data_IF_079724196059
#
_entry.id   IF_079724196059
#
_cell.length_a   1.000
_cell.length_b   1.000
_cell.length_c   1.000
_cell.angle_alpha   90.00
_cell.angle_beta   90.00
_cell.angle_gamma   90.00
#
_symmetry.space_group_name_H-M   'P 1'
#
loop_
_entity.id
_entity.type
_entity.pdbx_description
1 polymer ?
#
# COMPACT_ATOMS: atom_id res chain seq x y z
N UNK A 1 -16.06 14.59 32.22
CA UNK A 1 -15.01 14.57 31.00
C UNK A 1 -14.79 15.46 30.21
N UNK A 2 -15.47 17.16 30.41
CA UNK A 2 -15.31 18.56 30.08
C UNK A 2 -14.69 19.30 30.50
N UNK A 3 -14.17 19.02 32.21
CA UNK A 3 -13.09 19.78 32.95
C UNK A 3 -12.40 20.53 31.96
N UNK A 4 -12.05 21.56 32.59
CA UNK A 4 -10.60 22.21 32.11
C UNK A 4 -9.22 21.42 31.87
N UNK A 5 -9.34 21.48 33.47
CA UNK A 5 -7.98 20.29 33.56
C UNK A 5 -8.10 19.40 32.87
N UNK A 6 -9.15 18.05 32.88
CA UNK A 6 -9.51 16.82 32.09
C UNK A 6 -8.99 16.97 30.96
N UNK A 7 -9.17 18.03 30.42
CA UNK A 7 -8.73 18.57 28.50
C UNK A 7 -7.43 19.05 28.40
N UNK A 8 -6.85 19.33 29.35
CA UNK A 8 -5.10 20.12 29.28
C UNK A 8 -4.67 18.73 29.72
N UNK A 9 -4.91 17.81 31.00
CA UNK A 9 -4.33 16.36 30.38
C UNK A 9 -4.45 15.47 29.67
N UNK A 10 -5.67 15.35 29.15
CA UNK A 10 -5.81 14.80 27.39
C UNK A 10 -5.20 15.48 26.24
N UNK A 11 -4.60 16.45 26.36
CA UNK A 11 -3.97 17.41 25.66
C UNK A 11 -2.50 16.92 25.80
N UNK A 12 -1.96 16.65 26.94
CA UNK A 12 -0.97 16.56 27.98
C UNK A 12 -0.80 14.86 27.11
N UNK A 13 -1.29 13.92 27.45
CA UNK A 13 -1.67 12.85 26.82
C UNK A 13 -1.34 12.51 25.42
N UNK A 14 -1.84 13.65 24.22
CA UNK A 14 -1.63 13.68 22.97
C UNK A 14 -0.48 13.47 22.52
N UNK A 15 0.91 14.46 23.24
CA UNK A 15 1.71 13.98 22.83
C UNK A 15 2.72 12.83 22.68
N UNK A 16 2.29 11.67 23.71
CA UNK A 16 2.19 10.47 24.08
C UNK A 16 2.11 9.95 23.22
N UNK A 17 0.52 10.27 22.83
CA UNK A 17 -0.16 9.24 21.25
C UNK A 17 0.64 9.96 20.09
N UNK A 18 0.94 10.87 19.77
CA UNK A 18 1.70 11.59 18.43
C UNK A 18 3.15 10.74 18.51
N UNK A 19 3.52 10.50 19.23
CA UNK A 19 5.24 9.70 19.45
C UNK A 19 4.60 8.04 18.94
N UNK A 20 3.49 7.72 19.59
CA UNK A 20 3.36 6.08 18.79
C UNK A 20 2.69 6.24 17.87
N UNK A 21 2.21 7.24 17.31
CA UNK A 21 1.59 7.29 16.10
C UNK A 21 2.67 7.63 14.96
N UNK A 22 3.67 8.01 15.42
CA UNK A 22 4.74 8.44 14.69
C UNK A 22 5.28 7.13 14.20
N UNK A 23 5.86 6.52 14.99
CA UNK A 23 6.19 5.04 15.25
C UNK A 23 5.80 4.23 14.01
N UNK A 24 4.29 4.01 14.80
CA UNK A 24 3.19 3.32 13.66
C UNK A 24 3.52 3.71 12.39
N UNK A 25 3.35 5.26 11.63
CA UNK A 25 3.35 5.40 10.34
C UNK A 25 4.69 5.54 9.97
N UNK A 26 5.91 5.79 10.41
CA UNK A 26 7.16 5.55 9.88
C UNK A 26 7.45 3.46 9.49
N UNK A 27 6.67 2.62 10.41
CA UNK A 27 7.15 1.23 10.15
C UNK A 27 5.85 1.02 9.31
N UNK A 28 5.18 1.13 9.39
CA UNK A 28 3.82 0.48 7.98
C UNK A 28 4.41 1.47 6.98
N UNK A 29 4.78 3.11 6.72
CA UNK A 29 4.86 3.87 5.64
C UNK A 29 6.26 2.83 5.32
N UNK A 30 7.42 1.77 5.74
CA UNK A 30 8.40 1.65 5.65
C UNK A 30 8.21 0.33 4.78
N UNK A 31 7.50 -0.27 5.24
CA UNK A 31 6.94 -1.83 4.96
C UNK A 31 5.82 -1.42 3.53
N UNK A 32 5.30 -0.47 3.49
CA UNK A 32 4.81 -0.10 2.15
C UNK A 32 5.79 0.45 0.98
N UNK A 33 6.68 1.30 1.61
CA UNK A 33 7.85 1.58 0.59
C UNK A 33 9.01 0.89 0.24
N UNK A 34 9.32 -0.05 1.02
CA UNK A 34 10.49 -0.85 0.80
C UNK A 34 10.02 -2.64 0.36
N UNK A 35 9.11 -2.89 -0.05
CA UNK A 35 8.63 -4.00 -0.70
C UNK A 35 8.15 -4.08 -2.28
N UNK A 36 9.23 -4.20 -2.38
CA UNK A 36 9.16 -4.54 -4.17
C UNK A 36 7.69 -5.10 -5.29
N UNK A 37 7.71 -6.04 -4.20
CA UNK A 37 6.26 -6.91 -4.33
C UNK A 37 4.96 -6.12 -4.64
N UNK A 38 4.84 -5.42 -3.81
CA UNK A 38 3.95 -4.32 -3.92
C UNK A 38 3.85 -3.28 -4.94
N UNK A 39 5.18 -2.81 -5.65
CA UNK A 39 4.95 -1.98 -6.10
C UNK A 39 4.88 -2.38 -7.73
N UNK A 40 5.33 -3.83 -7.49
CA UNK A 40 5.46 -4.66 -9.12
C UNK A 40 3.81 -4.86 -9.45
N UNK A 41 3.07 -5.25 -7.97
CA UNK A 41 1.66 -5.68 -8.14
C UNK A 41 1.08 -4.44 -7.83
N UNK A 42 0.84 -3.45 -7.65
CA UNK A 42 0.05 -2.22 -7.17
C UNK A 42 0.41 -0.61 -8.28
N UNK A 43 2.08 -1.08 -8.39
CA UNK A 43 2.25 0.14 -9.42
C UNK A 43 3.25 1.03 -7.98
N UNK A 44 3.86 2.38 -8.29
CA UNK A 44 4.34 2.99 -7.73
C UNK A 44 3.80 3.99 -7.26
N UNK A 45 2.41 3.85 -7.11
CA UNK A 45 1.56 4.67 -6.34
C UNK A 45 1.92 4.54 -5.07
N UNK A 46 1.70 2.82 -4.43
CA UNK A 46 2.11 2.38 -3.24
C UNK A 46 3.26 2.77 -2.45
N UNK A 47 4.33 2.92 -3.26
CA UNK A 47 5.74 3.26 -2.81
C UNK A 47 5.53 4.78 -2.44
N UNK A 48 5.18 5.51 -3.43
CA UNK A 48 5.15 7.16 -3.07
C UNK A 48 4.02 7.27 -1.69
N UNK A 49 2.63 6.32 -1.42
CA UNK A 49 1.84 6.35 0.15
C UNK A 49 2.67 5.69 0.89
N UNK A 50 3.43 5.23 0.59
CA UNK A 50 4.66 4.40 1.63
C UNK A 50 5.45 5.76 2.14
N UNK A 51 6.37 6.28 1.00
CA UNK A 51 7.04 7.27 1.38
C UNK A 51 6.37 8.83 2.53
N UNK A 52 4.86 8.58 1.47
CA UNK A 52 3.88 9.82 2.28
C UNK A 52 4.14 9.70 3.79
N UNK A 53 3.42 8.39 4.22
CA UNK A 53 3.04 8.16 5.65
C UNK A 53 4.53 8.31 6.39
N UNK A 54 5.38 8.00 6.27
CA UNK A 54 7.09 8.39 6.92
C UNK A 54 6.94 9.51 7.48
N UNK A 55 6.91 10.52 5.98
CA UNK A 55 6.76 11.67 6.39
C UNK A 55 5.71 12.37 7.16
N UNK A 56 5.30 11.75 6.72
CA UNK A 56 3.36 12.62 7.93
C UNK A 56 3.72 11.77 9.04
N UNK A 57 4.46 10.64 9.27
CA UNK A 57 4.62 10.24 10.64
C UNK A 57 5.47 11.05 11.39
N UNK A 58 6.80 11.72 10.53
CA UNK A 58 7.99 12.57 11.37
C UNK A 58 7.21 14.02 11.43
N UNK A 59 6.50 14.26 10.56
CA UNK A 59 5.38 15.42 10.81
C UNK A 59 4.69 15.57 12.63
N UNK A 60 4.10 14.14 13.09
CA UNK A 60 3.06 14.16 14.45
C UNK A 60 4.01 14.65 14.94
N UNK A 61 5.92 14.35 15.34
CA UNK A 61 6.50 15.14 15.92
C UNK A 61 6.34 16.37 16.60
N UNK A 62 6.13 17.09 15.85
CA UNK A 62 5.99 18.57 15.67
C UNK A 62 4.79 19.04 16.44
N UNK A 63 3.74 17.94 16.35
CA UNK A 63 2.14 18.27 17.12
C UNK A 63 2.47 17.77 18.78
N UNK A 64 3.37 17.14 18.78
CA UNK A 64 4.14 16.26 20.26
C UNK A 64 4.50 17.57 20.92
N UNK A 65 5.18 18.00 20.09
CA UNK A 65 6.04 19.34 20.66
C UNK A 65 5.16 20.54 21.23
N UNK A 66 4.53 20.92 19.98
CA UNK A 66 3.17 22.06 20.23
C UNK A 66 1.90 21.39 21.34
N UNK A 67 1.44 20.17 21.47
CA UNK A 67 0.44 19.96 21.96
C UNK A 67 0.88 19.91 23.98
N UNK A 68 2.47 19.55 23.86
CA UNK A 68 2.93 19.93 25.57
C UNK A 68 3.03 21.80 25.23
N UNK A 69 3.81 22.49 24.50
CA UNK A 69 3.82 23.58 24.92
C UNK A 69 2.55 24.22 25.24
N UNK A 70 1.10 23.84 24.42
CA UNK A 70 -0.18 24.85 24.87
C UNK A 70 -0.94 24.21 26.06
N UNK A 71 -0.61 22.79 26.48
CA UNK A 71 -0.84 22.80 27.59
C UNK A 71 -0.09 23.41 28.85
N UNK A 72 1.58 23.73 28.54
CA UNK A 72 1.81 24.50 29.46
C UNK A 72 1.49 25.88 29.63
N UNK A 73 1.80 26.45 28.46
CA UNK A 73 1.52 27.89 28.61
C UNK A 73 0.05 28.48 28.37
N UNK A 74 -0.54 27.98 28.24
CA UNK A 74 -2.47 27.75 28.02
C UNK A 74 -2.26 28.87 27.22
N UNK A 75 -1.68 29.30 26.01
CA UNK A 75 -1.64 30.06 24.66
C UNK A 75 -2.18 29.73 23.91
N UNK A 76 -3.58 30.41 23.22
CA UNK A 76 -4.23 30.09 22.68
C UNK A 76 -3.60 30.36 20.61
N UNK A 77 -2.99 31.03 20.10
CA UNK A 77 -1.93 31.07 19.32
C UNK A 77 -1.36 29.49 18.96
N UNK A 78 -0.82 28.84 19.84
CA UNK A 78 -0.05 27.47 20.43
C UNK A 78 -1.48 26.57 19.92
N UNK A 79 -2.48 26.81 20.85
CA UNK A 79 -3.43 25.73 19.85
C UNK A 79 -4.27 25.75 18.97
N UNK A 80 -3.86 26.91 17.89
CA UNK A 80 -4.84 27.13 16.92
C UNK A 80 -4.11 26.50 16.24
N UNK A 81 -2.21 26.84 16.30
CA UNK A 81 -1.43 25.78 14.99
C UNK A 81 -1.52 24.77 15.43
N UNK A 82 -1.68 24.14 16.50
CA UNK A 82 -1.72 23.16 17.28
C UNK A 82 -3.15 21.95 16.12
N UNK A 83 -3.97 22.59 15.99
CA UNK A 83 -5.54 22.33 15.37
C UNK A 83 -5.01 22.54 13.87
N UNK A 84 -4.68 23.52 13.29
CA UNK A 84 -4.32 23.46 11.94
C UNK A 84 -3.31 22.29 11.69
N UNK A 85 -2.26 21.85 12.16
CA UNK A 85 -1.02 21.25 12.04
C UNK A 85 -1.87 19.98 12.09
N UNK A 86 -2.50 19.64 12.67
CA UNK A 86 -3.40 18.48 12.84
C UNK A 86 -4.26 17.91 12.01
N UNK A 87 -4.95 19.25 11.17
CA UNK A 87 -5.71 18.83 9.86
C UNK A 87 -5.04 18.54 8.94
N UNK A 88 -4.02 19.25 8.78
CA UNK A 88 -3.05 18.90 8.00
C UNK A 88 -2.89 17.28 7.75
N UNK A 89 -2.17 17.04 9.25
CA UNK A 89 -1.44 15.56 8.99
C UNK A 89 -2.91 14.67 8.82
N UNK A 90 -4.13 15.15 9.18
CA UNK A 90 -5.64 13.87 8.76
C UNK A 90 -5.78 14.29 7.62
N UNK A 91 -5.59 15.16 6.70
CA UNK A 91 -5.60 15.24 5.12
C UNK A 91 -4.68 14.54 4.85
N UNK A 92 -3.09 14.59 5.02
CA UNK A 92 -2.30 13.89 4.59
C UNK A 92 -2.12 12.25 4.71
N UNK A 93 -2.62 11.44 5.93
CA UNK A 93 -2.79 10.61 6.49
C UNK A 93 -3.88 9.89 5.69
N UNK A 94 -5.48 10.27 5.58
CA UNK A 94 -6.11 10.18 4.67
C UNK A 94 -5.77 9.94 3.12
N UNK A 95 -5.00 10.95 2.91
CA UNK A 95 -5.04 10.66 1.48
C UNK A 95 -4.25 9.86 0.62
N UNK A 96 -2.78 9.64 1.78
CA UNK A 96 -2.24 8.51 1.30
C UNK A 96 -2.11 6.94 2.24
N UNK A 97 -3.05 7.09 3.16
CA UNK A 97 -3.50 5.32 3.62
C UNK A 97 -4.83 5.48 2.28
N UNK A 98 -5.65 6.48 1.60
CA UNK A 98 -6.74 6.59 0.77
C UNK A 98 -6.08 6.10 -0.67
N UNK A 99 -4.97 6.33 -0.84
CA UNK A 99 -4.34 6.11 -2.00
C UNK A 99 -3.70 4.29 -2.03
N UNK A 100 -3.18 4.28 -0.87
CA UNK A 100 -2.96 2.88 -0.70
C UNK A 100 -4.04 1.74 -1.04
N UNK A 101 -4.97 2.05 -0.49
CA UNK A 101 -6.19 1.22 -0.49
C UNK A 101 -7.22 1.41 -1.79
N UNK A 102 -7.13 2.22 -2.35
CA UNK A 102 -7.47 2.60 -3.81
C UNK A 102 -6.93 1.80 -4.69
N UNK A 103 -5.24 1.52 -4.53
CA UNK A 103 -4.77 0.81 -5.10
C UNK A 103 -5.14 -0.76 -5.38
N UNK A 104 -5.69 -1.21 -4.21
CA UNK A 104 -5.89 -2.81 -4.03
C UNK A 104 -7.38 -3.34 -4.48
N UNK A 105 -7.82 -2.32 -4.55
CA UNK A 105 -9.27 -2.58 -5.61
C UNK A 105 -9.48 -3.75 -6.91
N UNK A 106 -9.74 -4.92 -6.63
CA UNK A 106 -9.74 -5.93 -7.66
C UNK A 106 -10.16 -5.25 -8.83
N UNK A 107 -9.80 -5.45 -10.07
CA UNK A 107 -10.29 -5.22 -11.16
C UNK A 107 -11.33 -6.05 -11.57
N UNK A 108 -11.71 -7.55 -11.07
CA UNK A 108 -12.93 -8.10 -11.27
C UNK A 108 -13.09 -8.83 -9.69
N UNK A 109 -14.07 -9.04 -9.25
CA UNK A 109 -14.66 -10.21 -8.32
C UNK A 109 -13.25 -11.29 -8.60
N UNK A 110 -13.07 -11.91 -7.37
CA UNK A 110 -11.93 -12.67 -7.03
C UNK A 110 -12.24 -14.51 -7.59
N UNK A 111 -13.81 -14.54 -8.06
CA UNK A 111 -14.17 -15.83 -8.61
C UNK A 111 -13.87 -15.55 -9.97
N UNK A 112 -14.34 -14.51 -10.15
CA UNK A 112 -14.43 -14.06 -12.02
C UNK A 112 -12.74 -14.17 -12.76
N UNK A 113 -11.89 -13.52 -11.79
CA UNK A 113 -10.37 -13.84 -12.23
C UNK A 113 -9.97 -15.24 -11.71
N UNK A 114 -10.25 -16.00 -11.04
CA UNK A 114 -10.29 -17.45 -10.53
C UNK A 114 -10.79 -18.27 -12.10
N UNK A 115 -11.78 -17.50 -12.62
CA UNK A 115 -12.93 -18.83 -13.32
C UNK A 115 -12.27 -18.37 -14.70
N UNK A 116 -11.48 -16.98 -15.04
CA UNK A 116 -10.72 -16.41 -16.73
C UNK A 116 -9.73 -17.11 -16.63
N UNK A 117 -8.63 -17.62 -15.23
CA UNK A 117 -7.58 -18.67 -15.01
C UNK A 117 -7.71 -19.71 -14.93
N UNK A 118 -8.84 -20.63 -15.39
CA UNK A 118 -9.35 -21.75 -15.46
C UNK A 118 -9.67 -22.44 -16.48
N UNK A 119 -9.26 -23.15 -17.11
CA UNK A 119 -9.23 -23.92 -18.77
C UNK A 119 -10.89 -24.01 -18.82
N UNK A 120 -10.93 -25.27 -17.98
CA UNK A 120 -12.62 -25.84 -17.84
C UNK A 120 -13.97 -24.71 -17.87
N UNK A 121 -13.26 -23.35 -17.11
CA UNK A 121 -14.25 -22.79 -16.71
C UNK A 121 -14.69 -21.49 -17.94
N UNK A 122 -12.92 -21.00 -18.40
CA UNK A 122 -12.69 -20.19 -19.67
C UNK A 122 -13.30 -20.68 -20.76
N UNK A 123 -13.44 -21.90 -20.98
CA UNK A 123 -14.20 -22.59 -22.23
C UNK A 123 -15.40 -22.80 -22.35
N UNK A 124 -16.03 -22.84 -20.67
CA UNK A 124 -17.62 -22.78 -20.67
C UNK A 124 -17.96 -21.79 -20.73
N UNK A 125 -17.44 -20.33 -20.89
CA UNK A 125 -17.94 -18.92 -20.54
C UNK A 125 -18.86 -18.56 -21.66
N UNK A 126 -19.33 -17.81 -22.04
CA UNK A 126 -20.33 -17.06 -23.10
C UNK A 126 -19.06 -16.47 -23.74
N UNK A 127 -19.38 -15.57 -24.73
CA UNK A 127 -18.30 -15.16 -25.58
C UNK A 127 -18.48 -13.83 -24.98
N UNK A 128 -19.60 -13.01 -24.31
CA UNK A 128 -19.23 -11.95 -23.50
C UNK A 128 -18.45 -11.98 -22.49
N UNK A 129 -18.84 -12.87 -21.20
CA UNK A 129 -17.77 -13.17 -20.31
C UNK A 129 -16.15 -13.45 -20.92
N UNK A 130 -15.67 -14.46 -21.93
CA UNK A 130 -14.42 -14.94 -22.66
C UNK A 130 -14.00 -12.95 -22.57
N UNK A 131 -14.53 -12.24 -23.57
CA UNK A 131 -14.54 -11.18 -24.01
C UNK A 131 -13.76 -10.14 -22.64
N UNK A 132 -14.82 -10.65 -21.49
CA UNK A 132 -14.41 -9.31 -20.57
C UNK A 132 -12.98 -10.35 -19.54
N UNK A 133 -12.80 -11.51 -19.86
CA UNK A 133 -11.70 -11.92 -19.34
C UNK A 133 -10.43 -11.67 -20.29
N UNK A 134 -10.60 -11.81 -21.73
CA UNK A 134 -9.54 -11.01 -22.21
C UNK A 134 -8.94 -9.55 -22.01
N UNK A 135 -10.25 -8.91 -21.45
CA UNK A 135 -9.70 -7.47 -21.58
C UNK A 135 -9.23 -7.34 -19.61
N UNK A 136 -9.23 -8.50 -19.00
CA UNK A 136 -8.70 -8.53 -17.71
C UNK A 136 -7.52 -8.87 -17.98
N UNK A 137 -6.78 -9.83 -18.65
CA UNK A 137 -5.80 -10.13 -19.18
C UNK A 137 -4.96 -9.03 -19.68
N UNK A 138 -5.54 -8.20 -20.47
CA UNK A 138 -4.65 -7.26 -21.17
C UNK A 138 -4.68 -6.19 -20.05
N UNK A 139 -5.37 -5.72 -18.81
CA UNK A 139 -5.47 -4.51 -17.80
C UNK A 139 -3.79 -4.40 -17.67
N UNK A 140 -3.71 -3.54 -17.04
CA UNK A 140 -2.79 -3.34 -16.14
C UNK A 140 -2.52 -3.74 -14.56
N UNK A 141 -3.57 -4.23 -14.11
CA UNK A 141 -3.73 -5.31 -13.07
C UNK A 141 -3.25 -6.54 -13.68
N UNK A 142 -3.71 -7.52 -14.19
CA UNK A 142 -3.07 -8.51 -14.33
C UNK A 142 -1.39 -8.10 -15.59
N UNK A 143 -1.14 -7.25 -15.65
CA UNK A 143 0.48 -6.96 -16.07
C UNK A 143 1.07 -6.77 -15.03
N UNK A 144 0.52 -6.34 -13.61
CA UNK A 144 1.59 -6.29 -12.29
C UNK A 144 1.50 -7.59 -11.79
N UNK A 145 0.27 -8.51 -11.59
CA UNK A 145 0.52 -9.87 -11.36
C UNK A 145 1.88 -10.93 -12.11
N UNK A 146 1.07 -9.99 -13.57
CA UNK A 146 2.87 -10.65 -14.10
C UNK A 146 3.86 -10.28 -13.88
N UNK A 147 4.28 -9.15 -13.78
CA UNK A 147 5.88 -8.85 -13.53
C UNK A 147 6.05 -9.27 -12.16
N UNK A 148 5.39 -9.46 -11.13
CA UNK A 148 4.86 -9.88 -9.83
C UNK A 148 5.79 -11.57 -9.52
N UNK A 149 4.67 -12.04 -10.82
CA UNK A 149 5.13 -13.62 -10.83
C UNK A 149 6.99 -14.20 -11.29
N UNK A 150 6.89 -13.20 -12.55
CA UNK A 150 7.76 -13.49 -13.14
C UNK A 150 9.04 -12.87 -12.28
N UNK A 151 9.04 -12.25 -11.20
CA UNK A 151 9.86 -11.79 -9.88
C UNK A 151 10.12 -13.00 -9.51
N UNK A 152 8.96 -13.41 -8.75
CA UNK A 152 9.01 -14.62 -7.87
C UNK A 152 9.50 -16.05 -8.52
N UNK A 153 9.49 -16.03 -9.79
CA UNK A 153 9.62 -16.96 -10.24
C UNK A 153 11.46 -16.87 -10.97
N UNK A 154 11.93 -15.74 -10.96
CA UNK A 154 13.28 -15.81 -11.94
C UNK A 154 13.98 -15.97 -10.15
N UNK A 155 13.77 -15.10 -9.29
CA UNK A 155 14.43 -15.30 -7.71
C UNK A 155 14.38 -16.84 -6.70
N UNK A 156 13.00 -17.54 -7.40
CA UNK A 156 13.41 -18.88 -7.06
C UNK A 156 14.54 -19.55 -7.67
N UNK A 157 14.67 -19.32 -9.02
CA UNK A 157 15.90 -20.20 -9.31
C UNK A 157 17.33 -19.85 -8.72
N UNK A 158 17.13 -18.95 -8.08
CA UNK A 158 18.70 -18.30 -6.89
C UNK A 158 18.18 -18.47 -5.72
N UNK A 159 16.85 -18.50 -5.32
CA UNK A 159 17.09 -18.07 -3.73
C UNK A 159 15.54 -19.19 -2.91
N UNK A 160 16.33 -20.13 -2.20
CA UNK A 160 15.35 -21.53 -1.74
C UNK A 160 14.11 -21.19 -0.79
N UNK A 161 14.71 -19.57 -0.03
CA UNK A 161 13.04 -18.62 0.60
C UNK A 161 12.13 -18.79 -0.29
N UNK A 162 12.34 -18.17 -1.69
CA UNK A 162 10.82 -17.63 -3.22
C UNK A 162 11.28 -18.99 -3.70
N UNK A 163 11.85 -19.98 -3.53
CA UNK A 163 11.22 -21.43 -3.93
C UNK A 163 10.51 -21.88 -3.13
N UNK A 164 10.30 -21.86 -1.65
CA UNK A 164 9.51 -22.33 -0.97
C UNK A 164 8.07 -21.67 -0.87
N UNK A 165 8.04 -20.12 -1.19
CA UNK A 165 6.90 -19.50 -1.16
C UNK A 165 6.44 -19.40 -2.65
N UNK A 166 6.85 -19.63 -3.84
CA UNK A 166 6.17 -20.40 -5.01
C UNK A 166 5.66 -21.81 -4.76
N UNK A 167 6.50 -22.34 -4.55
CA UNK A 167 5.88 -23.72 -4.16
C UNK A 167 4.50 -24.18 -2.95
N UNK A 168 4.11 -23.06 -1.79
CA UNK A 168 3.40 -22.92 -0.94
C UNK A 168 2.27 -22.28 -2.08
N UNK A 169 2.53 -21.49 -2.42
CA UNK A 169 1.27 -20.85 -3.33
C UNK A 169 0.64 -21.77 -4.26
N UNK A 170 1.26 -21.98 -5.06
CA UNK A 170 1.11 -23.28 -5.98
C UNK A 170 0.02 -23.86 -5.35
N UNK A 171 0.30 -25.25 -4.04
CA UNK A 171 0.28 -26.16 -3.22
C UNK A 171 -1.48 -25.88 -2.93
N UNK A 172 -1.43 -24.53 -2.15
CA UNK A 172 -2.14 -23.96 -1.24
C UNK A 172 -3.59 -23.65 -2.30
N UNK A 173 -3.18 -23.13 -3.70
CA UNK A 173 -4.26 -22.36 -4.30
C UNK A 173 -4.58 -23.46 -5.42
N UNK A 174 -3.82 -24.77 -5.77
CA UNK A 174 -3.93 -25.65 -6.62
C UNK A 174 -3.80 -24.92 -7.95
N UNK A 175 -2.93 -24.48 -8.00
CA UNK A 175 -2.35 -23.36 -9.30
C UNK A 175 -1.43 -23.80 -10.15
N UNK A 176 -0.66 -23.36 -10.41
CA UNK A 176 0.63 -23.48 -11.85
C UNK A 176 0.67 -22.43 -13.05
N UNK A 177 1.72 -21.66 -12.40
CA UNK A 177 2.08 -20.78 -13.58
C UNK A 177 0.67 -19.46 -13.00
N UNK A 178 1.54 -18.41 -13.78
CA UNK A 178 0.85 -16.82 -14.00
C UNK A 178 -1.07 -16.98 -14.40
N UNK A 179 -0.66 -17.21 -15.87
CA UNK A 179 -1.84 -17.02 -16.69
C UNK A 179 -2.76 -18.48 -16.81
N UNK A 180 -3.52 -18.36 -17.95
CA UNK A 180 -4.25 -18.89 -18.29
C UNK A 180 -3.84 -20.56 -18.79
N UNK A 181 -3.97 -21.50 -18.50
CA UNK A 181 -2.15 -22.63 -19.13
C UNK A 181 -3.29 -23.20 -20.86
N UNK A 182 -2.45 -23.05 -21.41
CA UNK A 182 -2.75 -23.82 -22.42
C UNK A 182 -3.06 -22.90 -24.12
N UNK A 183 -3.04 -21.11 -23.08
CA UNK A 183 -4.37 -20.38 -23.83
C UNK A 183 -3.05 -19.10 -23.78
N UNK A 184 -1.88 -18.94 -24.56
CA UNK A 184 -1.22 -18.40 -24.22
C UNK A 184 -1.47 -17.26 -25.45
N UNK A 185 -1.29 -15.68 -25.41
CA UNK A 185 -1.38 -15.01 -25.44
C UNK A 185 -0.27 -13.24 -25.88
N UNK A 186 0.52 -14.01 -26.94
CA UNK A 186 1.72 -12.55 -26.55
C UNK A 186 1.05 -11.40 -26.65
N UNK A 187 2.11 -10.51 -25.45
CA UNK A 187 1.71 -9.20 -25.06
C UNK A 187 3.57 -8.68 -25.38
N UNK A 188 3.84 -8.13 -26.00
CA UNK A 188 5.17 -7.24 -26.69
C UNK A 188 4.81 -5.96 -25.80
N UNK A 189 4.07 -5.46 -25.60
CA UNK A 189 3.87 -3.90 -25.06
C UNK A 189 4.45 -4.12 -23.70
N UNK A 190 5.42 -2.38 -23.35
CA UNK A 190 6.00 -2.31 -22.60
C UNK A 190 5.21 -1.90 -21.21
N UNK A 191 5.89 -2.87 -20.34
CA UNK A 191 5.25 -2.19 -18.85
C UNK A 191 4.60 -0.89 -18.79
N UNK A 192 4.08 -0.68 -18.07
CA UNK A 192 3.19 0.78 -18.37
C UNK A 192 4.46 1.71 -16.90
N UNK A 193 4.79 2.90 -17.38
CA UNK A 193 5.93 3.33 -16.32
C UNK A 193 5.79 3.23 -15.43
N UNK A 194 4.20 3.72 -14.68
CA UNK A 194 3.79 3.74 -12.95
C UNK A 194 4.45 2.08 -12.59
N UNK A 195 4.72 1.49 -13.33
CA UNK A 195 5.45 -0.10 -12.62
C UNK A 195 6.81 -0.07 -12.26
N UNK A 196 7.37 -0.23 -11.31
CA UNK A 196 9.29 0.15 -11.15
C UNK A 196 9.67 -1.16 -12.37
N UNK A 197 10.12 -0.83 -13.12
CA UNK A 197 11.27 -1.91 -14.07
C UNK A 197 11.98 -2.55 -12.96
N UNK A 198 12.31 -3.15 -12.42
CA UNK A 198 13.20 -3.69 -11.92
C UNK A 198 14.02 -4.79 -12.74
N UNK A 199 15.13 -4.72 -13.60
CA UNK A 199 16.02 -5.96 -13.96
C UNK A 199 15.29 -7.32 -14.53
N UNK A 200 13.96 -7.76 -13.89
CA UNK A 200 13.05 -8.73 -14.56
C UNK A 200 12.71 -8.53 -15.63
N UNK A 201 12.67 -7.39 -15.62
CA UNK A 201 11.36 -7.27 -17.53
C UNK A 201 12.87 -7.31 -18.94
N UNK A 202 14.01 -6.73 -18.02
CA UNK A 202 15.26 -6.95 -19.24
C UNK A 202 15.15 -8.40 -19.12
N UNK A 203 15.23 -9.60 -18.61
CA UNK A 203 15.41 -10.52 -17.91
C UNK A 203 14.63 -11.63 -19.25
N UNK A 204 13.37 -11.00 -19.22
CA UNK A 204 11.72 -11.42 -19.84
C UNK A 204 11.53 -10.70 -21.32
N UNK A 205 12.03 -9.80 -21.18
CA UNK A 205 12.16 -8.97 -22.60
C UNK A 205 10.26 -8.56 -22.72
N UNK A 206 9.51 -9.09 -22.61
CA UNK A 206 7.98 -9.23 -22.82
C UNK A 206 6.86 -9.04 -22.12
N UNK A 207 5.85 -8.53 -21.88
CA UNK A 207 4.71 -9.08 -20.52
C UNK A 207 4.67 -10.28 -20.71
N UNK A 208 4.00 -11.36 -21.49
CA UNK A 208 3.63 -12.22 -21.74
C UNK A 208 4.67 -12.96 -23.69
N UNK A 209 4.85 -13.95 -23.33
CA UNK A 209 5.78 -14.49 -24.51
C UNK A 209 5.26 -15.74 -24.97
N UNK A 210 4.67 -16.10 -26.18
CA UNK A 210 4.44 -17.39 -26.44
C UNK A 210 5.25 -18.04 -27.31
N UNK A 211 4.87 -19.49 -27.86
CA UNK A 211 5.96 -19.79 -28.35
C UNK A 211 5.87 -19.06 -29.93
N UNK A 212 6.54 -20.19 -31.25
CA UNK A 212 6.53 -19.47 -32.29
C UNK A 212 5.30 -20.06 -33.68
N UNK A 213 4.17 -21.15 -32.37
CA UNK A 213 3.16 -21.56 -32.85
C UNK A 213 1.94 -20.30 -32.32
N UNK A 214 2.01 -19.36 -30.74
CA UNK A 214 0.73 -18.56 -30.41
C UNK A 214 0.02 -19.35 -29.87
N UNK A 215 0.32 -21.04 -29.44
CA UNK A 215 -0.61 -21.96 -28.70
C UNK A 215 -0.01 -21.85 -27.04
N UNK A 216 1.47 -21.81 -27.17
CA UNK A 216 1.88 -22.56 -25.82
C UNK A 216 3.03 -21.35 -25.57
N UNK A 217 2.86 -21.32 -23.73
CA UNK A 217 3.99 -20.86 -23.34
C UNK A 217 5.53 -21.08 -23.94
N UNK A 218 6.79 -20.57 -23.86
CA UNK A 218 8.09 -20.51 -23.63
C UNK A 218 8.45 -21.80 -23.15
N UNK A 219 8.95 -22.53 -23.49
CA UNK A 219 9.85 -23.98 -22.88
C UNK A 219 10.56 -22.64 -21.74
N UNK A 220 10.52 -23.51 -20.56
CA UNK A 220 11.20 -23.70 -18.83
C UNK A 220 12.07 -24.44 -18.86
N UNK A 221 12.85 -24.35 -17.49
CA UNK A 221 13.36 -25.51 -16.78
C UNK A 221 12.39 -26.71 -16.54
N UNK A 222 11.33 -26.12 -16.50
CA UNK A 222 10.83 -27.34 -15.39
C UNK A 222 8.83 -27.51 -16.08
N UNK A 223 9.57 -27.33 -17.52
CA UNK A 223 8.37 -27.05 -18.67
C UNK A 223 8.93 -27.24 -20.22
N UNK A 224 9.08 -28.60 -20.77
CA UNK A 224 9.69 -28.38 -21.82
C UNK A 224 9.24 -29.55 -22.61
N UNK A 225 7.85 -29.93 -23.03
CA UNK A 225 7.76 -30.96 -23.94
C UNK A 225 7.87 -30.64 -25.25
N UNK A 226 9.03 -31.09 -25.69
CA UNK A 226 8.80 -30.48 -27.91
C UNK A 226 9.22 -28.53 -27.78
N UNK A 227 9.91 -28.33 -26.78
CA UNK A 227 10.24 -26.96 -27.28
C UNK A 227 9.20 -25.81 -26.61
N UNK A 228 8.29 -26.63 -26.16
CA UNK A 228 7.25 -25.35 -26.00
C UNK A 228 6.10 -26.45 -24.42
N UNK A 229 5.91 -24.75 -23.32
CA UNK A 229 4.99 -25.19 -22.30
C UNK A 229 3.66 -24.83 -22.09
N UNK A 230 2.85 -25.41 -21.31
CA UNK A 230 1.87 -25.33 -21.14
C UNK A 230 1.39 -24.75 -20.00
N UNK A 231 2.28 -23.71 -19.48
CA UNK A 231 2.01 -22.73 -18.31
C UNK A 231 2.82 -21.26 -18.63
N UNK A 232 2.41 -20.62 -17.91
CA UNK A 232 3.54 -19.28 -17.77
C UNK A 232 3.96 -19.33 -16.90
N UNK A 233 5.33 -19.62 -16.88
CA UNK A 233 6.70 -19.87 -15.87
C UNK A 233 5.98 -20.62 -14.83
N UNK A 234 6.17 -21.92 -14.92
CA UNK A 234 5.50 -23.04 -14.12
C UNK A 234 6.80 -22.94 -13.24
N UNK A 235 7.05 -23.60 -12.09
CA UNK A 235 7.81 -23.81 -11.03
C UNK A 235 7.81 -25.18 -10.26
N UNK A 236 8.82 -25.76 -10.31
CA UNK A 236 8.58 -27.51 -9.67
C UNK A 236 7.30 -28.07 -11.03
N UNK A 237 6.86 -29.69 -10.11
CA UNK A 237 6.76 -30.46 -10.50
C UNK A 237 5.24 -30.44 -11.04
N UNK A 238 4.74 -28.88 -11.01
CA UNK A 238 3.46 -28.52 -11.69
C UNK A 238 3.24 -28.46 -12.97
N UNK A 239 4.65 -27.96 -13.73
CA UNK A 239 4.36 -27.66 -15.21
C UNK A 239 4.71 -29.32 -15.80
N UNK A 240 4.89 -30.61 -15.07
CA UNK A 240 4.86 -31.53 -15.29
C UNK A 240 3.73 -32.16 -15.76
N UNK A 241 2.64 -31.78 -15.25
CA UNK A 241 1.26 -32.29 -14.84
C UNK A 241 0.48 -32.02 -16.44
N UNK A 242 -0.48 -32.71 -16.93
CA UNK A 242 -1.33 -32.67 -18.01
C UNK A 242 -2.12 -31.50 -17.37
N UNK A 243 -2.54 -30.48 -18.61
CA UNK A 243 -3.42 -29.53 -18.58
C UNK A 243 -4.97 -30.27 -18.26
N UNK A 244 -5.44 -30.16 -17.37
CA UNK A 244 -7.19 -30.43 -17.41
C UNK A 244 -8.29 -29.24 -17.50
N UNK A 245 -9.53 -29.52 -17.60
CA UNK A 245 -10.42 -28.90 -17.41
C UNK A 245 -10.14 -27.65 -15.90
N UNK A 246 -9.90 -28.47 -14.93
CA UNK A 246 -9.64 -27.97 -13.61
C UNK A 246 -7.93 -26.88 -13.35
N UNK A 247 -7.43 -26.75 -14.35
CA UNK A 247 -6.32 -26.67 -14.59
C UNK A 247 -6.39 -25.20 -14.39
N UNK A 248 -5.54 -24.42 -13.41
CA UNK A 248 -5.70 -22.66 -13.11
C UNK A 248 -4.49 -22.30 -12.88
N UNK A 249 -4.14 -20.88 -13.68
CA UNK A 249 -3.50 -19.66 -13.17
C UNK A 249 -3.29 -19.52 -12.00
N UNK A 250 -1.74 -18.92 -11.58
CA UNK A 250 -1.63 -18.56 -10.12
C UNK A 250 -1.88 -16.96 -9.94
N UNK A 251 -2.07 -16.00 -11.09
CA UNK A 251 -2.02 -14.75 -10.85
C UNK A 251 -2.84 -14.03 -10.22
N UNK A 252 -4.30 -14.60 -10.09
CA UNK A 252 -5.59 -14.23 -9.27
C UNK A 252 -5.05 -14.07 -7.41
N UNK A 253 -3.98 -15.61 -7.46
CA UNK A 253 -3.83 -15.72 -5.84
C UNK A 253 -2.46 -14.95 -5.57
N UNK A 254 -1.68 -14.75 -6.41
CA UNK A 254 -1.08 -13.72 -5.98
C UNK A 254 -1.09 -12.56 -6.01
N UNK A 255 -2.37 -12.00 -6.28
CA UNK A 255 -2.90 -10.61 -6.52
C UNK A 255 -3.59 -10.67 -4.77
N UNK A 256 -4.40 -11.35 -4.92
CA UNK A 256 -5.08 -11.51 -3.70
C UNK A 256 -4.42 -11.76 -2.13
N UNK A 257 -3.43 -12.41 -2.52
CA UNK A 257 -2.66 -12.40 -0.86
C UNK A 257 -1.89 -10.96 -0.91
N UNK A 258 -0.93 -10.29 -1.42
CA UNK A 258 -0.33 -9.08 -1.73
C UNK A 258 -1.49 -8.28 -1.83
N UNK A 259 -2.36 -8.33 -2.63
CA UNK A 259 -3.28 -6.93 -1.96
C UNK A 259 -4.06 -6.69 -0.84
N UNK A 260 -4.34 -7.85 -0.05
CA UNK A 260 -5.27 -8.24 1.14
C UNK A 260 -3.58 -7.54 2.03
N UNK A 261 -2.27 -7.98 1.81
CA UNK A 261 -1.67 -7.18 3.01
C UNK A 261 -1.52 -5.65 3.02
N UNK A 262 -1.42 -5.04 1.41
CA UNK A 262 -1.02 -3.88 1.49
C UNK A 262 -2.86 -3.08 2.03
N UNK A 263 -4.00 -3.82 2.05
CA UNK A 263 -5.11 -3.38 2.07
C UNK A 263 -5.17 -3.15 3.81
N UNK A 264 -4.45 -4.20 4.24
CA UNK A 264 -4.79 -4.26 6.15
C UNK A 264 -3.76 -3.48 6.49
N UNK A 265 -2.77 -3.11 6.11
CA UNK A 265 -2.03 -1.84 6.07
C UNK A 265 -2.51 -0.70 5.95
N UNK A 266 -3.33 -0.67 5.11
CA UNK A 266 -3.79 1.20 4.88
C UNK A 266 -5.20 1.09 5.57
N UNK A 267 -5.97 -0.02 5.96
CA UNK A 267 -6.82 0.26 6.90
C UNK A 267 -6.34 0.60 8.21
N UNK A 268 -5.49 -0.43 8.39
CA UNK A 268 -4.78 0.42 9.99
C UNK A 268 -4.49 1.83 10.03
N UNK A 269 -3.61 2.22 9.13
CA UNK A 269 -3.36 3.59 8.45
C UNK A 269 -4.86 4.63 8.91
N UNK A 270 -5.70 3.65 8.40
CA UNK A 270 -6.83 4.78 8.53
C UNK A 270 -7.40 4.76 9.82
N UNK A 271 -7.57 3.73 10.44
CA UNK A 271 -8.45 3.86 11.54
C UNK A 271 -7.32 4.28 12.86
N UNK A 272 -5.97 4.56 12.20
CA UNK A 272 -5.17 5.23 13.05
C UNK A 272 -5.75 6.84 13.53
N UNK A 273 -6.37 7.32 12.70
CA UNK A 273 -7.55 8.54 12.19
C UNK A 273 -7.84 9.42 13.30
N UNK A 274 -8.58 8.19 14.05
CA UNK A 274 -9.04 8.04 15.23
C UNK A 274 -8.87 9.47 16.38
N UNK A 275 -7.23 9.15 16.37
CA UNK A 275 -6.43 9.69 17.51
C UNK A 275 -6.76 11.33 16.92
N UNK A 276 -5.90 11.52 15.64
CA UNK A 276 -5.68 13.14 15.94
C UNK A 276 -7.03 13.81 15.27
N UNK A 277 -8.33 13.15 15.12
CA UNK A 277 -9.83 13.37 15.14
C UNK A 277 -9.76 13.75 16.59
N UNK A 278 -9.59 12.91 17.72
CA UNK A 278 -10.47 13.12 19.06
C UNK A 278 -9.86 14.49 19.57
N UNK A 279 -7.90 14.75 19.11
CA UNK A 279 -7.28 16.28 19.14
C UNK A 279 -7.67 17.20 18.85
N UNK A 280 -8.03 16.79 17.72
CA UNK A 280 -9.13 17.88 16.96
C UNK A 280 -10.08 18.98 17.65
N UNK A 281 -10.81 17.60 17.86
CA UNK A 281 -12.33 18.30 19.31
C UNK A 281 -11.57 18.39 20.27
N UNK A 282 -10.49 18.11 20.99
CA UNK A 282 -9.91 18.15 22.16
C UNK A 282 -9.83 19.88 21.91
N UNK A 283 -8.90 19.73 21.29
CA UNK A 283 -8.33 21.15 20.67
C UNK A 283 -9.46 22.30 20.79
N UNK A 284 -10.39 21.85 19.68
CA UNK A 284 -11.87 22.85 19.11
C UNK A 284 -12.40 23.54 20.94
N UNK A 285 -12.25 22.18 21.56
CA UNK A 285 -13.59 22.88 22.75
C UNK A 285 -12.78 23.60 23.85
N UNK A 286 -11.09 22.90 23.94
CA UNK A 286 -10.42 24.11 24.57
C UNK A 286 -10.40 25.38 24.14
N UNK A 287 -9.87 25.71 22.52
CA UNK A 287 -9.90 27.05 22.23
C UNK A 287 -11.61 27.69 22.45
N UNK A 288 -12.46 27.33 22.71
CA UNK A 288 -13.62 27.74 22.91
C UNK A 288 -13.73 28.13 24.18
N UNK A 289 -13.55 27.14 25.24
CA UNK A 289 -13.64 27.16 26.64
C UNK A 289 -12.70 28.35 27.32
N UNK A 290 -11.67 28.98 26.49
CA UNK A 290 -10.36 29.83 26.96
C UNK A 290 -10.88 30.79 26.78
N UNK A 291 -12.33 31.30 26.41
CA UNK A 291 -12.65 32.91 25.65
C UNK A 291 -11.90 34.08 26.73
N UNK A 292 -12.44 33.86 28.05
CA UNK A 292 -12.44 35.03 29.11
C UNK A 292 -10.21 34.97 29.16
N UNK A 293 -9.67 34.05 29.37
CA UNK A 293 -8.10 34.32 29.27
C UNK A 293 -6.98 34.72 28.45
N UNK A 294 -7.37 35.28 27.37
CA UNK A 294 -6.47 35.75 26.73
C UNK A 294 -5.62 37.10 27.18
N UNK A 295 -4.79 36.92 28.24
CA UNK A 295 -3.36 37.42 28.39
C UNK A 295 -2.72 38.11 27.48
N UNK A 296 -2.82 38.32 26.60
CA UNK A 296 -1.59 39.35 25.69
C UNK A 296 -0.44 39.07 26.71
N UNK A 297 0.96 38.23 26.68
CA UNK A 297 1.77 38.89 27.60
C UNK A 297 2.08 39.77 27.82
N UNK A 298 2.30 39.91 29.29
CA UNK A 298 2.26 41.69 29.76
C UNK A 298 3.68 42.18 28.87
N UNK A 299 3.84 43.00 27.72
CA UNK A 299 4.77 43.49 27.45
C UNK A 299 5.18 44.70 28.70
N UNK A 300 5.41 44.13 29.61
CA UNK A 300 6.02 45.01 30.57
C UNK A 300 7.43 46.03 29.91
N UNK A 301 7.14 46.87 28.99
CA UNK A 301 8.11 47.84 28.79
C UNK A 301 8.41 48.15 30.17
N UNK A 302 9.75 47.65 30.84
CA UNK A 302 10.48 48.23 32.02
C UNK A 302 10.61 49.51 31.72
N UNK A 303 9.96 50.39 31.90
CA UNK A 303 10.66 51.67 31.63
C UNK A 303 11.34 51.89 32.88
N UNK A 304 12.98 51.72 32.32
CA UNK A 304 14.33 52.19 33.40
C UNK A 304 14.15 53.85 33.33
N UNK A 305 13.23 54.00 33.48
CA UNK A 305 13.28 56.01 33.84
C UNK A 305 13.54 55.94 35.43
N UNK A 306 14.80 55.70 35.84
CA UNK A 306 15.12 56.29 37.01
C UNK A 306 15.47 57.85 37.27
N UNK A 307 13.81 58.17 37.74
CA UNK A 307 13.88 59.68 38.13
C UNK A 307 15.43 59.92 39.37
N UNK A 308 16.19 60.60 39.54
CA UNK A 308 16.70 61.05 40.68
C UNK A 308 16.46 62.47 40.53
N UNK A 309 15.36 62.76 41.20
CA UNK A 309 15.26 64.66 42.07
C UNK A 309 16.01 64.09 43.25
N UNK A 310 17.26 65.26 42.77
CA UNK A 310 18.37 65.44 43.88
C UNK A 310 17.77 67.11 43.93
N UNK A 311 17.04 67.17 45.74
CA UNK A 311 17.10 68.37 46.18
C UNK A 311 18.24 68.26 47.05
#
# INVERSE_FOLDING_TARGET
MFAKESLVQFLAGAGCFSVIQTLLLVVLGAILAGNEHYHQLLGSAVKHAGGGLIFTGLLYLLTAVLGYLSARTQNKFLLLMQFVVLLVLVFLQTLFGGVALGRTAPPLPQNDQVACLTVGLYDAMSPAQQSACDQFTESDAFVGMTLTWQAYYSKSLVDGSYRATVLNLQKESFCCGNGLPAHCRSDSRAFPSTYPSTEVSQRVGQRVKCDASGSAYMATKDCAVGGRCNYDLPYGSCGLNPVTSTTRGCGAFVFSRLSAQVEAIATTVLLLLVFPISFLLVSLCLCFKRRDEDVLPHIGFVSKVKVYAEG
#
